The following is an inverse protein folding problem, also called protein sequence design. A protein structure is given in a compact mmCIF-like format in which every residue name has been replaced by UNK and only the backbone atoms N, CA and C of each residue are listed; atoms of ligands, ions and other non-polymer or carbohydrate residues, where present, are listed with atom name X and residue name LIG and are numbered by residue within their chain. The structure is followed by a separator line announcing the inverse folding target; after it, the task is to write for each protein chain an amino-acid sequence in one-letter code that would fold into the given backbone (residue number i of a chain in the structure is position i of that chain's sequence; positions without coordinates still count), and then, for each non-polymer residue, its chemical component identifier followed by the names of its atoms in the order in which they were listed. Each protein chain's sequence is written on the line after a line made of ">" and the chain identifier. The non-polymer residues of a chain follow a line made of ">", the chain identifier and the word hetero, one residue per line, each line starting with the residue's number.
data_IF_331473819831
#
_entry.id   IF_331473819831
#
_cell.length_a   1.000
_cell.length_b   1.000
_cell.length_c   1.000
_cell.angle_alpha   90.00
_cell.angle_beta   90.00
_cell.angle_gamma   90.00
#
_symmetry.space_group_name_H-M   'P 1'
#
loop_
_entity.id
_entity.type
_entity.pdbx_description
1 polymer ?
#
# COMPACT_ATOMS: atom_id res chain seq x y z
N UNK A 1 -13.75 11.03 2.15
CA UNK A 1 -13.52 10.16 3.36
C UNK A 1 -14.43 8.95 3.91
N UNK A 2 -14.17 8.36 4.58
CA UNK A 2 -15.26 7.73 5.24
C UNK A 2 -15.97 8.20 5.83
N UNK A 3 -17.24 7.89 5.99
CA UNK A 3 -18.32 8.44 6.86
C UNK A 3 -18.18 8.27 8.03
N UNK A 4 -18.73 8.98 9.41
CA UNK A 4 -18.86 8.92 10.61
C UNK A 4 -19.86 7.88 11.29
N UNK A 5 -19.67 7.04 10.97
CA UNK A 5 -20.62 6.01 11.33
C UNK A 5 -19.92 5.03 12.00
N UNK A 6 -20.75 4.17 13.18
CA UNK A 6 -20.14 3.17 13.21
C UNK A 6 -19.84 2.00 12.10
N UNK A 7 -18.85 1.98 11.70
CA UNK A 7 -18.12 0.76 10.60
C UNK A 7 -17.84 -0.32 11.47
N UNK A 8 -17.98 -1.41 11.09
CA UNK A 8 -17.07 -2.36 11.31
C UNK A 8 -16.00 -2.37 10.26
N UNK A 9 -14.97 -2.85 10.66
CA UNK A 9 -13.38 -3.03 10.23
C UNK A 9 -12.55 -3.81 10.54
N UNK A 10 -12.34 -4.75 8.75
CA UNK A 10 -11.18 -5.59 9.89
C UNK A 10 -9.80 -5.05 9.74
N UNK A 11 -8.61 -5.86 10.09
CA UNK A 11 -7.41 -4.70 10.12
C UNK A 11 -6.79 -6.14 10.10
N UNK A 12 -5.39 -5.39 9.59
CA UNK A 12 -3.66 -6.35 9.73
C UNK A 12 -3.09 -5.41 9.48
N UNK A 13 -2.27 -5.84 10.59
CA UNK A 13 -0.66 -4.73 10.52
C UNK A 13 -0.88 -3.35 11.07
N UNK A 14 -2.30 -2.92 11.35
CA UNK A 14 -2.64 -1.78 12.02
C UNK A 14 -3.12 -1.77 13.45
N UNK A 15 -2.54 -1.12 14.30
CA UNK A 15 -2.67 -0.71 15.73
C UNK A 15 -4.37 -0.69 15.82
N UNK A 16 -4.77 -2.00 17.00
CA UNK A 16 -6.65 -2.02 17.26
C UNK A 16 -6.90 -1.11 17.58
N UNK A 17 -6.08 -0.44 18.91
CA UNK A 17 -6.34 0.39 19.72
C UNK A 17 -6.57 1.47 18.87
N UNK A 18 -6.10 1.63 18.12
CA UNK A 18 -5.61 3.02 17.07
C UNK A 18 -6.71 2.99 16.82
N UNK A 19 -7.24 2.21 15.86
CA UNK A 19 -8.57 1.80 14.70
C UNK A 19 -9.91 2.31 15.78
N UNK A 20 -9.69 1.18 16.68
CA UNK A 20 -11.35 1.61 17.34
C UNK A 20 -11.43 2.77 18.39
N UNK A 21 -10.67 4.17 17.98
CA UNK A 21 -10.98 5.02 18.12
C UNK A 21 -12.00 5.79 17.09
N UNK A 22 -12.12 5.45 15.87
CA UNK A 22 -12.85 5.69 14.41
C UNK A 22 -13.78 4.52 14.36
N UNK A 23 -13.82 3.23 14.17
CA UNK A 23 -14.45 1.94 14.04
C UNK A 23 -14.78 1.20 14.94
N UNK A 24 -15.75 0.21 14.88
CA UNK A 24 -15.47 -1.35 15.25
C UNK A 24 -14.70 -2.37 14.79
N UNK A 25 -13.53 -2.76 15.78
CA UNK A 25 -12.46 -3.83 15.25
C UNK A 25 -13.65 -5.03 15.10
N UNK A 26 -13.46 -5.74 14.33
CA UNK A 26 -13.79 -7.72 13.81
C UNK A 26 -12.33 -8.63 13.73
N UNK A 27 -12.66 -9.58 14.43
CA UNK A 27 -11.69 -10.63 13.79
C UNK A 27 -12.04 -11.35 12.20
N UNK A 28 -13.12 -10.91 11.70
CA UNK A 28 -13.64 -11.80 10.12
C UNK A 28 -13.53 -10.94 9.26
N UNK A 29 -13.17 -10.77 7.99
CA UNK A 29 -13.01 -10.18 7.21
C UNK A 29 -14.79 -9.94 6.61
N UNK A 30 -15.44 -11.30 6.65
CA UNK A 30 -16.52 -11.23 6.58
C UNK A 30 -17.66 -10.82 7.26
N UNK A 31 -17.43 -10.30 8.42
CA UNK A 31 -18.30 -9.49 9.29
C UNK A 31 -18.11 -7.76 9.02
N UNK A 32 -17.10 -7.32 8.18
CA UNK A 32 -16.55 -6.07 8.25
C UNK A 32 -17.37 -5.41 6.78
N UNK A 33 -17.46 -4.37 7.15
CA UNK A 33 -18.07 -3.53 6.21
C UNK A 33 -16.80 -2.90 5.02
N UNK A 34 -15.70 -3.08 5.55
CA UNK A 34 -14.40 -3.17 5.35
C UNK A 34 -13.18 -3.41 5.90
N UNK A 35 -12.37 -3.48 4.77
CA UNK A 35 -10.98 -3.97 5.09
C UNK A 35 -10.02 -2.71 5.60
N UNK A 36 -9.15 -2.79 6.44
CA UNK A 36 -7.81 -1.96 6.20
C UNK A 36 -6.33 -2.76 6.56
N UNK A 37 -5.96 -2.42 5.53
CA UNK A 37 -4.44 -3.49 5.89
C UNK A 37 -3.11 -2.37 5.11
N UNK A 38 -1.98 -2.66 6.39
CA UNK A 38 -1.03 -2.36 6.26
C UNK A 38 0.17 -3.33 5.03
N UNK A 39 0.53 -2.66 4.05
CA UNK A 39 2.04 -4.15 3.71
C UNK A 39 2.85 -3.39 3.16
N UNK A 40 4.15 -3.50 3.34
CA UNK A 40 5.05 -3.22 3.17
C UNK A 40 5.72 -3.59 1.15
N UNK A 41 6.57 -2.78 0.65
CA UNK A 41 6.85 -2.93 -0.53
C UNK A 41 7.60 -4.12 -0.57
N UNK A 42 7.54 -5.47 -1.16
CA UNK A 42 8.05 -6.37 -1.32
C UNK A 42 9.51 -6.57 -1.24
N UNK A 43 10.27 -7.44 -0.86
CA UNK A 43 11.38 -7.52 -0.79
C UNK A 43 12.17 -9.27 -0.78
N UNK A 44 12.94 -9.40 -1.50
CA UNK A 44 13.63 -10.86 -1.67
C UNK A 44 15.34 -10.58 -1.01
N UNK A 45 15.33 -11.31 0.11
CA UNK A 45 17.49 -11.35 0.67
C UNK A 45 18.39 -12.21 -0.60
N UNK A 46 19.18 -11.56 -0.63
CA UNK A 46 19.63 -11.52 -0.87
C UNK A 46 21.02 -12.65 -0.32
N UNK A 47 21.26 -13.63 -0.94
CA UNK A 47 22.52 -14.81 -0.24
C UNK A 47 24.24 -13.56 -0.59
N UNK A 48 24.28 -13.28 0.84
CA UNK A 48 25.62 -12.38 1.03
C UNK A 48 26.22 -12.44 1.99
N UNK A 49 27.77 -12.74 1.78
CA UNK A 49 28.50 -12.76 3.56
C UNK A 49 28.42 -11.09 4.14
N UNK A 50 28.34 -10.48 3.53
CA UNK A 50 28.35 -8.67 3.90
C UNK A 50 27.14 -8.54 4.19
N UNK A 51 27.04 -8.31 5.92
CA UNK A 51 26.31 -8.13 6.47
C UNK A 51 25.49 -6.97 5.97
N UNK A 52 26.50 -5.83 5.92
CA UNK A 52 25.53 -4.61 5.39
C UNK A 52 25.01 -4.46 3.85
N UNK A 53 25.64 -5.40 2.94
CA UNK A 53 24.39 -5.77 1.69
C UNK A 53 23.07 -6.74 2.28
N UNK A 54 23.60 -7.43 3.20
CA UNK A 54 21.93 -7.95 3.54
C UNK A 54 20.86 -6.89 4.01
N UNK A 55 21.34 -5.89 4.83
CA UNK A 55 20.39 -4.92 5.30
C UNK A 55 19.51 -4.37 4.47
N UNK A 56 20.12 -4.31 2.92
CA UNK A 56 19.07 -3.26 1.80
C UNK A 56 18.16 -4.28 1.17
N UNK A 57 16.80 -3.94 1.46
CA UNK A 57 15.60 -4.47 0.47
C UNK A 57 16.39 -4.76 -0.76
N UNK A 58 16.35 -5.89 -1.77
CA UNK A 58 16.88 -6.00 -2.79
C UNK A 58 15.19 -7.44 -4.20
N UNK A 59 15.59 -7.20 -4.99
CA UNK A 59 15.03 -8.59 -5.27
C UNK A 59 13.31 -7.48 -6.53
N UNK A 60 12.81 -8.41 -6.67
CA UNK A 60 11.47 -7.97 -7.61
C UNK A 60 10.93 -6.69 -7.07
N UNK A 61 10.35 -5.58 -7.55
CA UNK A 61 9.50 -4.90 -6.91
C UNK A 61 8.21 -5.53 -6.81
N UNK A 62 7.49 -6.89 -7.20
CA UNK A 62 5.93 -7.50 -7.57
C UNK A 62 5.75 -8.09 -6.50
N UNK A 63 5.06 -8.29 -5.64
CA UNK A 63 4.57 -9.60 -4.78
C UNK A 63 4.13 -10.29 -5.43
N UNK A 64 4.52 -12.10 -4.72
CA UNK A 64 4.92 -13.12 -5.47
C UNK A 64 4.02 -14.60 -4.23
N UNK A 65 3.53 -15.31 -4.99
CA UNK A 65 3.59 -16.09 -4.16
C UNK A 65 2.08 -16.72 -3.02
N UNK A 66 2.37 -16.95 -1.99
CA UNK A 66 1.41 -16.84 -0.73
C UNK A 66 0.98 -15.36 -0.43
N UNK A 67 2.04 -14.62 -0.32
CA UNK A 67 1.33 -12.61 0.08
C UNK A 67 0.76 -12.36 -0.82
N UNK A 68 0.89 -12.31 -2.30
CA UNK A 68 0.11 -12.00 -3.37
C UNK A 68 -1.63 -12.75 -3.02
N UNK A 69 -1.21 -13.92 -3.24
CA UNK A 69 -2.66 -14.86 -2.98
C UNK A 69 -3.39 -14.58 -1.87
N UNK A 70 -2.80 -14.34 -0.94
CA UNK A 70 -3.35 -13.96 -0.04
C UNK A 70 -4.07 -12.44 0.18
N UNK A 71 -3.35 -11.06 0.14
CA UNK A 71 -3.82 -10.00 -0.51
C UNK A 71 -5.18 -9.94 -1.62
N UNK A 72 -4.73 -10.66 -2.61
CA UNK A 72 -5.49 -10.77 -3.42
C UNK A 72 -7.43 -11.49 -2.94
N UNK A 73 -7.15 -12.03 -2.37
CA UNK A 73 -8.11 -12.75 -1.39
C UNK A 73 -9.16 -12.30 -0.91
N UNK A 74 -8.37 -11.07 0.15
CA UNK A 74 -9.04 -10.62 1.07
C UNK A 74 -9.64 -9.20 0.30
N UNK A 75 -9.11 -9.14 -0.97
CA UNK A 75 -9.92 -7.58 -1.81
C UNK A 75 -10.95 -8.70 -2.68
N UNK A 76 -10.56 -9.42 -2.75
CA UNK A 76 -12.38 -10.16 -3.14
C UNK A 76 -13.75 -10.19 -2.52
N UNK A 77 -13.11 -10.76 -0.77
CA UNK A 77 -13.66 -11.19 0.35
C UNK A 77 -14.77 -9.40 0.74
N UNK A 78 -13.79 -8.76 0.88
CA UNK A 78 -14.48 -7.46 1.27
C UNK A 78 -13.82 -6.22 0.69
N UNK A 79 -14.44 -5.16 0.78
CA UNK A 79 -13.83 -3.85 0.27
C UNK A 79 -12.85 -3.27 1.19
N UNK A 80 -11.36 -3.29 0.45
CA UNK A 80 -10.01 -2.97 1.05
C UNK A 80 -9.39 -2.08 0.54
N UNK A 81 -9.60 -1.65 1.86
CA UNK A 81 -8.27 -0.05 1.76
C UNK A 81 -7.03 -0.89 2.16
N UNK A 82 -6.16 -0.75 0.82
CA UNK A 82 -4.73 -1.03 1.17
C UNK A 82 -3.64 0.40 1.27
N UNK A 83 -3.37 0.31 2.58
CA UNK A 83 -1.74 1.41 3.13
C UNK A 83 -0.64 0.40 2.69
N UNK A 84 0.02 1.00 1.93
CA UNK A 84 1.46 0.47 0.93
C UNK A 84 2.22 1.18 1.91
N UNK A 85 3.42 0.71 2.49
CA UNK A 85 4.58 1.64 3.18
C UNK A 85 5.42 1.18 1.72
N UNK A 86 6.01 2.27 1.03
CA UNK A 86 7.19 2.36 0.22
C UNK A 86 8.31 2.95 0.28
N UNK A 87 9.46 1.92 0.66
CA UNK A 87 11.00 2.36 0.83
C UNK A 87 11.87 1.86 -0.26
N UNK A 88 10.46 1.55 -1.18
CA UNK A 88 11.23 1.29 -2.98
C UNK A 88 9.95 1.83 -3.67
N UNK A 89 10.23 1.72 -5.12
CA UNK A 89 8.86 1.58 -5.72
C UNK A 89 8.59 -0.23 -6.03
N UNK A 90 6.90 0.10 -5.82
CA UNK A 90 6.13 -0.96 -5.98
C UNK A 90 5.51 -1.57 -7.09
N UNK A 91 5.26 -2.82 -7.75
CA UNK A 91 4.49 -3.03 -9.08
C UNK A 91 3.48 -3.75 -8.66
N UNK A 92 2.37 -2.76 -8.37
CA UNK A 92 0.82 -3.22 -7.86
C UNK A 92 0.13 -3.13 -8.61
N UNK A 93 -0.04 -3.51 -9.83
CA UNK A 93 -1.48 -2.92 -10.60
C UNK A 93 -2.78 -4.07 -10.14
N UNK A 94 -2.11 -4.98 -9.60
CA UNK A 94 -3.51 -5.89 -9.70
C UNK A 94 -4.48 -5.30 -8.32
N UNK A 95 -3.06 -5.18 -7.00
CA UNK A 95 -3.93 -4.82 -6.03
C UNK A 95 -4.30 -3.84 -6.34
N UNK A 96 -3.89 -2.54 -7.10
CA UNK A 96 -4.58 -1.16 -7.07
C UNK A 96 -5.67 -1.44 -7.62
N UNK A 97 -5.99 -2.00 -8.72
CA UNK A 97 -7.26 -2.42 -9.45
C UNK A 97 -8.69 -2.54 -8.03
N UNK A 98 -7.92 -3.71 -7.52
CA UNK A 98 -8.68 -4.09 -6.20
C UNK A 98 -9.25 -3.76 -4.93
N UNK A 99 -8.01 -2.84 -4.97
CA UNK A 99 -8.67 -1.76 -3.55
C UNK A 99 -9.58 -0.94 -3.62
N UNK A 100 -10.43 -0.61 -2.76
CA UNK A 100 -11.34 0.05 -2.58
C UNK A 100 -10.49 1.92 -2.71
N UNK A 101 -9.33 1.82 -1.77
CA UNK A 101 -8.56 2.79 -1.88
C UNK A 101 -7.29 2.23 -1.76
N UNK A 102 -6.13 3.09 -2.34
CA UNK A 102 -5.06 2.85 -1.77
C UNK A 102 -3.80 4.31 -1.43
N UNK A 103 -3.39 3.67 -0.35
CA UNK A 103 -2.66 4.51 0.49
C UNK A 103 -0.82 4.51 0.38
N UNK A 104 -0.45 5.45 -0.48
CA UNK A 104 0.91 5.00 -0.64
C UNK A 104 1.85 5.87 0.79
N UNK A 105 2.25 5.20 2.13
CA UNK A 105 2.84 5.57 2.81
C UNK A 105 4.39 5.49 2.86
N UNK A 106 5.10 6.13 3.72
CA UNK A 106 6.60 6.59 4.07
C UNK A 106 6.87 6.61 5.29
N UNK A 107 6.01 5.70 6.22
CA UNK A 107 6.47 5.70 7.56
C UNK A 107 5.72 6.93 8.78
N UNK A 108 4.22 6.65 8.29
CA UNK A 108 3.10 7.55 8.51
C UNK A 108 2.75 6.51 9.76
N UNK A 109 2.10 7.36 10.87
CA UNK A 109 1.86 6.43 11.94
C UNK A 109 0.52 5.85 11.83
N UNK A 110 0.02 5.15 12.61
CA UNK A 110 -1.29 4.47 11.91
C UNK A 110 -2.63 5.29 12.17
N UNK A 111 -2.84 6.58 13.62
CA UNK A 111 -3.26 7.46 13.88
C UNK A 111 -3.21 8.42 12.55
N UNK A 112 -2.37 9.04 11.98
CA UNK A 112 -2.02 9.76 10.49
C UNK A 112 -2.79 8.88 9.69
N UNK A 113 -2.75 7.81 9.41
CA UNK A 113 -3.27 7.18 8.21
C UNK A 113 -4.92 7.11 8.97
N UNK A 114 -5.68 6.79 9.62
CA UNK A 114 -6.52 7.22 10.08
C UNK A 114 -7.54 8.39 10.14
N UNK A 115 -6.89 9.38 10.67
CA UNK A 115 -6.96 10.90 10.54
C UNK A 115 -7.41 11.26 9.06
N UNK A 116 -6.56 10.75 8.24
CA UNK A 116 -6.94 11.05 6.81
C UNK A 116 -7.99 10.01 6.46
N UNK A 117 -8.28 9.01 6.10
CA UNK A 117 -9.07 7.78 6.14
C UNK A 117 -10.99 8.18 6.09
N UNK A 118 -10.74 9.05 7.75
CA UNK A 118 -12.11 9.06 8.22
C UNK A 118 -12.43 10.68 8.06
N UNK A 119 -11.44 11.10 7.75
CA UNK A 119 -11.75 12.84 7.42
C UNK A 119 -11.50 13.63 8.09
N UNK A 120 -10.55 13.83 9.10
CA UNK A 120 -10.07 14.85 10.36
C UNK A 120 -8.75 15.56 10.13
N UNK A 121 -8.29 14.63 8.59
CA UNK A 121 -7.11 15.47 8.00
C UNK A 121 -7.65 15.34 6.30
N UNK A 122 -6.78 16.08 5.35
CA UNK A 122 -7.13 16.37 3.96
C UNK A 122 -5.25 15.69 3.34
N UNK A 123 -5.85 14.78 2.97
CA UNK A 123 -4.75 14.04 1.67
C UNK A 123 -3.94 15.52 1.01
N UNK A 124 -2.34 15.29 1.51
CA UNK A 124 -2.08 16.47 0.38
C UNK A 124 -0.53 15.66 -0.29
N UNK A 125 -0.52 14.36 0.27
CA UNK A 125 1.16 13.79 -0.38
C UNK A 125 0.84 13.91 -1.89
N UNK A 126 2.01 13.55 -2.68
CA UNK A 126 1.96 13.81 -3.87
C UNK A 126 3.20 12.27 -3.83
N UNK A 127 3.07 11.35 -5.20
CA UNK A 127 4.02 10.69 -5.35
C UNK A 127 5.82 11.47 -5.30
N UNK A 128 6.15 10.94 -5.26
CA UNK A 128 7.93 11.45 -5.15
C UNK A 128 8.42 10.59 -6.58
N UNK A 129 8.13 9.72 -7.19
CA UNK A 129 8.31 8.95 -8.16
C UNK A 129 7.52 8.46 -8.73
N UNK A 130 7.83 7.80 -10.15
CA UNK A 130 6.62 7.01 -10.92
C UNK A 130 6.54 5.20 -10.18
N UNK A 131 5.21 5.14 -10.08
CA UNK A 131 5.12 3.52 -9.77
C UNK A 131 4.55 2.73 -10.98
N UNK A 132 6.11 1.88 -11.02
CA UNK A 132 6.01 1.14 -12.78
C UNK A 132 4.71 0.43 -12.71
N UNK A 133 4.50 0.18 -13.84
CA UNK A 133 2.67 -0.94 -14.01
C UNK A 133 3.33 -2.30 -14.30
N UNK A 134 4.74 -2.57 -14.52
CA UNK A 134 5.33 -3.99 -14.67
C UNK A 134 6.88 -4.37 -14.08
N UNK A 135 7.01 -5.24 -14.15
CA UNK A 135 8.11 -5.75 -13.92
C UNK A 135 9.15 -5.42 -15.09
N UNK A 136 8.50 -5.62 -16.25
CA UNK A 136 9.22 -5.08 -17.57
C UNK A 136 9.30 -4.23 -17.89
N UNK A 137 8.29 -2.88 -17.15
CA UNK A 137 8.36 -1.63 -17.56
C UNK A 137 10.24 -1.15 -16.43
N UNK A 138 10.26 -1.74 -15.38
CA UNK A 138 10.99 -1.48 -14.61
C UNK A 138 12.65 -1.88 -15.15
N UNK A 139 12.43 -3.34 -15.96
CA UNK A 139 13.41 -3.31 -16.59
C UNK A 139 14.21 -2.57 -17.69
N UNK A 140 13.57 -1.78 -18.38
CA UNK A 140 13.37 -1.14 -19.19
C UNK A 140 13.43 0.29 -19.16
N UNK A 141 13.84 0.81 -17.99
CA UNK A 141 14.24 1.99 -17.27
C UNK A 141 15.25 2.19 -17.57
N UNK A 142 15.98 3.40 -18.07
CA UNK A 142 17.44 3.75 -17.74
C UNK A 142 17.72 4.43 -16.52
N UNK A 143 18.85 4.20 -16.54
CA UNK A 143 19.73 4.15 -14.64
C UNK A 143 19.69 5.79 -14.66
N UNK A 144 19.55 6.61 -15.68
CA UNK A 144 20.04 8.05 -15.80
C UNK A 144 19.43 9.17 -16.11
N UNK A 145 18.14 8.35 -16.60
CA UNK A 145 16.58 8.89 -16.88
C UNK A 145 15.74 8.98 -15.63
N UNK A 146 15.67 10.44 -15.39
CA UNK A 146 14.31 10.24 -14.19
C UNK A 146 12.99 10.44 -14.58
N UNK A 147 11.70 9.81 -14.44
CA UNK A 147 10.55 9.60 -15.14
C UNK A 147 9.94 8.54 -16.50
N UNK A 148 11.24 7.95 -16.52
CA UNK A 148 11.36 7.23 -17.91
C UNK A 148 10.28 5.87 -17.98
N UNK A 149 9.69 5.54 -17.01
CA UNK A 149 8.78 4.39 -17.07
C UNK A 149 7.35 4.07 -18.37
N UNK A 150 8.04 3.41 -18.30
CA UNK A 150 6.63 2.88 -19.91
C UNK A 150 5.21 2.71 -19.18
N UNK A 151 4.31 3.66 -19.62
CA UNK A 151 2.97 3.68 -18.91
C UNK A 151 3.07 3.39 -17.49
N UNK A 152 3.18 4.06 -16.57
CA UNK A 152 3.54 4.12 -15.36
C UNK A 152 1.97 3.92 -14.92
N UNK A 153 1.86 3.13 -13.64
CA UNK A 153 0.88 2.72 -12.90
C UNK A 153 0.28 4.20 -12.22
N UNK A 154 1.21 4.78 -11.48
CA UNK A 154 0.87 6.60 -11.21
C UNK A 154 2.16 7.28 -11.60
N UNK A 155 1.73 8.30 -11.89
CA UNK A 155 3.09 9.37 -12.60
C UNK A 155 3.97 9.59 -11.27
N UNK A 156 4.82 10.49 -11.31
CA UNK A 156 5.69 11.56 -10.36
C UNK A 156 4.26 12.66 -10.47
N UNK A 157 3.85 13.27 -8.96
CA UNK A 157 3.59 13.88 -8.49
C UNK A 157 1.78 13.84 -8.64
N UNK A 158 1.76 12.20 -9.08
CA UNK A 158 0.44 12.07 -8.71
C UNK A 158 -0.03 11.97 -7.05
N UNK A 159 -1.81 12.23 -6.93
CA UNK A 159 -2.19 12.40 -5.48
C UNK A 159 -3.48 12.50 -5.37
N UNK A 160 -4.41 12.32 -4.42
CA UNK A 160 -5.75 12.79 -4.30
C UNK A 160 -5.98 13.79 -3.07
N UNK A 161 -6.73 14.12 -3.83
CA UNK A 161 -7.55 15.43 -2.48
C UNK A 161 -9.05 14.71 -1.84
N UNK A 162 -9.17 15.56 -0.77
CA UNK A 162 -10.90 15.24 -0.57
C UNK A 162 -11.57 16.66 -1.21
N UNK A 163 -12.59 16.21 -2.15
CA UNK A 163 -13.70 17.49 -2.55
C UNK A 163 -14.26 18.21 -1.09
#
# INVERSE_FOLDING_TARGET
>A
PLKKQKHKVYIENIDSATVAQYATVVSSPKEADFAIIRINTPWYPVETKNPFAASFHHGDLDFKGKEKDKIMALLKTVPTIVDIYLDRPAVIPEIASGAAALIADYGASDKSVCEVLFGNAQPQGKLPFELPSSMEAVKNQKTDVPYDSVNPLYKFGFGLSYK
#
